data_IF_974622769366
#
_entry.id   IF_974622769366
#
_cell.length_a   1.000
_cell.length_b   1.000
_cell.length_c   1.000
_cell.angle_alpha   90.00
_cell.angle_beta   90.00
_cell.angle_gamma   90.00
#
_symmetry.space_group_name_H-M   'P 1'
#
loop_
_entity.id
_entity.type
_entity.pdbx_description
1 polymer ?
#
# COMPACT_ATOMS: atom_id res chain seq x y z
N UNK A 1 28.49 4.21 40.33
CA UNK A 1 28.97 5.65 39.52
C UNK A 1 28.59 5.37 38.30
N UNK A 2 28.33 5.68 37.61
CA UNK A 2 27.25 5.66 36.35
C UNK A 2 27.71 6.17 35.24
N UNK A 3 28.68 5.94 34.32
CA UNK A 3 29.12 6.62 32.91
C UNK A 3 27.75 6.15 31.59
N UNK A 4 26.80 7.15 31.61
CA UNK A 4 25.53 7.39 30.69
C UNK A 4 26.90 8.79 30.04
N UNK A 5 27.93 7.70 29.17
CA UNK A 5 28.34 9.06 28.11
C UNK A 5 26.86 9.50 27.31
N UNK A 6 26.20 10.92 27.48
CA UNK A 6 25.56 11.24 26.64
C UNK A 6 26.21 11.57 25.14
N UNK A 7 25.92 10.91 24.29
CA UNK A 7 26.48 10.74 23.12
C UNK A 7 26.13 12.28 22.17
N UNK A 8 26.82 13.53 22.44
CA UNK A 8 26.89 14.78 21.67
C UNK A 8 25.83 14.84 20.53
N UNK A 9 24.72 15.14 20.47
CA UNK A 9 23.79 15.16 19.13
C UNK A 9 25.13 16.08 18.36
N UNK A 10 25.04 15.52 16.81
CA UNK A 10 25.88 15.58 16.01
C UNK A 10 24.99 17.16 15.72
N UNK A 11 25.73 18.16 15.17
CA UNK A 11 25.23 19.94 14.77
C UNK A 11 24.17 19.51 13.70
N UNK A 12 23.02 20.13 13.37
CA UNK A 12 22.15 19.57 11.93
C UNK A 12 22.86 19.60 10.70
N UNK A 13 23.73 20.65 10.49
CA UNK A 13 24.95 20.80 9.39
C UNK A 13 25.69 19.90 9.29
N UNK A 14 25.72 18.93 9.69
CA UNK A 14 26.84 17.54 9.63
C UNK A 14 25.81 16.04 9.48
N UNK A 15 24.57 15.93 9.08
CA UNK A 15 23.83 14.97 8.64
C UNK A 15 23.68 15.45 7.64
N UNK A 16 23.84 13.72 6.80
CA UNK A 16 23.49 13.68 5.21
C UNK A 16 22.28 14.05 5.17
N UNK A 17 21.57 13.93 3.93
CA UNK A 17 19.52 14.36 3.25
C UNK A 17 19.21 13.26 3.89
N UNK A 18 19.59 12.08 4.09
CA UNK A 18 18.90 10.70 4.53
C UNK A 18 18.70 11.10 6.04
N UNK A 19 19.84 10.88 6.73
CA UNK A 19 19.92 11.02 8.23
C UNK A 19 18.89 12.03 8.64
N UNK A 20 19.22 13.28 8.19
CA UNK A 20 18.18 14.35 8.56
C UNK A 20 16.42 13.84 8.27
N UNK A 21 16.23 13.41 7.01
CA UNK A 21 14.81 12.77 6.81
C UNK A 21 14.39 11.71 7.88
N UNK A 22 15.55 10.60 8.35
CA UNK A 22 15.29 9.95 9.11
C UNK A 22 14.89 10.63 10.92
N UNK A 23 15.96 11.46 10.70
CA UNK A 23 15.74 12.26 12.64
C UNK A 23 14.32 13.02 12.26
N UNK A 24 13.82 13.74 11.48
CA UNK A 24 12.64 14.70 11.50
C UNK A 24 11.41 13.10 11.30
N UNK A 25 11.58 12.30 10.28
CA UNK A 25 10.42 10.65 10.75
C UNK A 25 10.75 10.92 12.50
N UNK A 26 11.39 10.54 12.94
CA UNK A 26 11.18 9.83 14.60
C UNK A 26 10.94 10.94 15.00
N UNK A 27 11.00 12.02 15.13
CA UNK A 27 10.68 13.15 15.88
C UNK A 27 9.18 13.32 15.45
N UNK A 28 8.29 12.90 14.87
CA UNK A 28 6.82 13.10 14.65
C UNK A 28 6.58 12.12 15.18
N UNK A 29 5.62 11.99 16.57
CA UNK A 29 5.00 11.27 17.71
C UNK A 29 4.13 10.54 16.71
N UNK A 30 3.11 11.15 15.36
CA UNK A 30 2.31 10.34 15.38
C UNK A 30 2.71 9.30 13.98
N UNK A 31 3.56 9.93 13.37
CA UNK A 31 4.19 8.56 12.78
C UNK A 31 4.81 7.65 13.23
N UNK A 32 5.44 7.44 14.59
CA UNK A 32 5.99 6.83 14.89
C UNK A 32 4.89 5.98 15.97
N UNK A 33 3.47 6.16 16.20
CA UNK A 33 2.37 5.93 16.32
C UNK A 33 2.12 4.90 15.13
N UNK A 34 2.21 5.40 14.07
CA UNK A 34 2.11 4.66 12.58
C UNK A 34 2.51 3.58 12.40
N UNK A 35 4.08 3.57 12.53
CA UNK A 35 5.23 2.21 12.60
C UNK A 35 4.66 1.37 13.66
N UNK A 36 4.43 1.75 14.94
CA UNK A 36 4.00 0.83 15.91
C UNK A 36 2.86 -0.05 15.85
N UNK A 37 1.92 0.68 15.22
CA UNK A 37 0.45 0.20 14.70
C UNK A 37 0.89 -1.11 13.84
N UNK A 38 1.59 -0.64 13.03
CA UNK A 38 2.07 -1.15 11.02
C UNK A 38 2.46 -2.30 11.40
N UNK A 39 3.71 -2.31 12.52
CA UNK A 39 4.58 -3.54 12.93
C UNK A 39 3.78 -4.26 13.75
N UNK A 40 2.90 -4.11 14.52
CA UNK A 40 1.93 -4.78 15.05
C UNK A 40 1.14 -5.54 14.32
N UNK A 41 0.43 -4.76 13.92
CA UNK A 41 -0.86 -5.72 12.53
C UNK A 41 -0.10 -6.72 11.86
N UNK A 42 1.11 -6.31 11.41
CA UNK A 42 1.98 -7.15 10.57
C UNK A 42 2.79 -8.45 11.33
N UNK A 43 2.87 -8.23 12.50
CA UNK A 43 3.58 -9.20 13.35
C UNK A 43 2.65 -9.87 13.81
N UNK A 44 1.25 -9.51 14.09
CA UNK A 44 -0.04 -10.09 14.37
C UNK A 44 0.18 -11.34 12.93
N UNK A 45 0.24 -10.80 11.93
CA UNK A 45 -0.67 -11.68 10.22
C UNK A 45 0.57 -12.67 10.11
N UNK A 46 2.39 -12.34 10.35
CA UNK A 46 3.20 -13.26 10.02
C UNK A 46 3.28 -14.44 11.00
N UNK A 47 2.33 -14.32 12.40
CA UNK A 47 2.85 -15.62 13.66
C UNK A 47 1.73 -16.10 12.77
N UNK A 48 0.90 -16.06 12.31
CA UNK A 48 -0.51 -17.03 11.98
C UNK A 48 0.02 -18.58 11.69
N UNK A 49 1.17 -18.70 10.88
CA UNK A 49 1.01 -20.61 11.16
C UNK A 49 1.29 -21.00 12.19
N UNK A 50 2.25 -19.76 13.24
CA UNK A 50 2.40 -20.64 14.93
C UNK A 50 1.38 -20.81 15.55
N UNK A 51 -0.14 -20.03 15.66
CA UNK A 51 -1.21 -19.71 16.42
C UNK A 51 -1.99 -20.47 16.00
N UNK A 52 -2.31 -21.17 14.73
CA UNK A 52 -3.23 -21.61 13.81
C UNK A 52 -2.70 -21.95 11.96
N UNK A 53 -3.10 -23.60 12.00
CA UNK A 53 -2.66 -24.04 10.92
C UNK A 53 -3.58 -23.07 10.07
N UNK A 54 -3.33 -23.46 8.26
CA UNK A 54 -4.03 -22.94 7.70
C UNK A 54 -5.44 -24.33 7.30
N UNK A 55 -5.24 -25.16 7.89
CA UNK A 55 -6.76 -26.09 7.67
C UNK A 55 -7.71 -25.46 8.30
N UNK A 56 -6.78 -24.85 9.52
CA UNK A 56 -8.37 -24.05 10.02
C UNK A 56 -9.19 -23.08 9.10
N UNK A 57 -8.29 -22.55 8.50
CA UNK A 57 -9.14 -21.34 7.34
C UNK A 57 -10.33 -21.84 6.83
N UNK A 58 -9.91 -23.04 5.82
CA UNK A 58 -11.20 -24.01 4.76
C UNK A 58 -11.41 -25.09 5.37
N UNK A 59 -11.69 -25.57 6.95
CA UNK A 59 -11.81 -26.75 7.07
C UNK A 59 -13.33 -25.91 7.55
N UNK A 60 -14.13 -26.81 7.35
CA UNK A 60 -16.04 -26.60 7.62
C UNK A 60 -16.25 -27.24 8.76
N UNK A 61 -16.98 -26.63 9.90
CA UNK A 61 -17.26 -27.24 11.17
C UNK A 61 -18.71 -27.11 11.47
N UNK A 62 -20.13 -27.34 10.18
CA UNK A 62 -21.19 -26.62 10.33
C UNK A 62 -21.99 -26.98 11.91
N UNK A 63 -21.69 -27.54 12.92
CA UNK A 63 -22.03 -28.43 14.03
C UNK A 63 -21.53 -26.83 15.07
N UNK A 64 -20.44 -26.50 14.62
CA UNK A 64 -19.97 -25.15 15.33
C UNK A 64 -20.04 -23.98 14.27
N UNK A 65 -21.85 -23.59 13.51
CA UNK A 65 -21.37 -22.45 12.66
C UNK A 65 -21.90 -21.31 13.89
N UNK A 66 -21.66 -20.33 13.14
CA UNK A 66 -21.71 -18.77 14.02
C UNK A 66 -21.62 -18.44 15.84
N UNK A 67 -20.80 -19.47 16.33
CA UNK A 67 -19.84 -19.07 17.73
C UNK A 67 -19.47 -18.07 18.05
N UNK A 68 -20.39 -17.65 19.45
CA UNK A 68 -19.33 -16.50 19.70
C UNK A 68 -18.04 -16.42 19.92
N UNK A 69 -16.88 -15.22 20.51
CA UNK A 69 -15.75 -15.79 21.40
C UNK A 69 -15.92 -17.02 22.35
N UNK A 70 -14.49 -17.88 22.31
CA UNK A 70 -14.36 -18.63 23.36
C UNK A 70 -13.31 -18.96 23.50
N UNK A 71 -12.71 -19.56 24.58
CA UNK A 71 -11.38 -20.22 24.69
C UNK A 71 -10.89 -21.39 23.29
N UNK A 72 -11.65 -21.81 22.45
CA UNK A 72 -11.71 -22.86 21.44
C UNK A 72 -11.20 -22.01 20.24
N UNK A 73 -12.37 -21.16 20.13
CA UNK A 73 -12.50 -19.77 18.70
C UNK A 73 -12.28 -18.46 19.23
N UNK A 74 -10.94 -17.90 19.66
CA UNK A 74 -10.87 -16.72 20.21
C UNK A 74 -11.86 -15.48 19.51
N UNK A 75 -11.90 -15.61 18.34
CA UNK A 75 -12.59 -14.78 17.53
C UNK A 75 -14.19 -15.29 17.16
N UNK A 76 -14.73 -16.20 17.57
CA UNK A 76 -15.61 -17.55 17.37
C UNK A 76 -15.37 -17.71 15.81
N UNK A 77 -16.44 -18.13 15.35
CA UNK A 77 -16.72 -18.98 14.28
C UNK A 77 -17.33 -18.10 13.70
N UNK A 78 -17.54 -18.28 11.73
CA UNK A 78 -17.96 -18.01 10.39
C UNK A 78 -19.77 -18.83 10.01
N UNK A 79 -20.42 -18.60 9.14
CA UNK A 79 -21.81 -18.96 8.80
C UNK A 79 -20.98 -20.75 8.20
N UNK A 80 -19.81 -21.18 7.62
CA UNK A 80 -19.52 -22.06 7.43
C UNK A 80 -18.56 -23.12 8.84
N UNK A 81 -18.77 -22.55 9.88
CA UNK A 81 -18.45 -23.00 11.13
C UNK A 81 -16.56 -22.49 11.12
N UNK A 82 -16.07 -22.07 10.27
CA UNK A 82 -14.07 -21.70 10.21
C UNK A 82 -14.17 -21.01 11.42
N UNK A 83 -13.15 -20.57 11.51
CA UNK A 83 -12.15 -19.77 12.83
C UNK A 83 -11.91 -19.03 12.38
N UNK A 84 -12.54 -17.69 12.70
CA UNK A 84 -12.16 -16.64 12.60
C UNK A 84 -11.28 -15.86 12.82
N UNK A 85 -10.51 -16.30 13.53
CA UNK A 85 -9.14 -15.96 13.76
C UNK A 85 -8.04 -16.37 12.91
N UNK A 86 -8.12 -17.59 12.64
CA UNK A 86 -7.81 -18.03 11.17
C UNK A 86 -7.55 -17.24 9.92
N UNK A 87 -8.94 -16.92 9.76
CA UNK A 87 -9.31 -16.19 8.62
C UNK A 87 -8.76 -15.19 8.58
N UNK A 88 -8.66 -14.26 9.80
CA UNK A 88 -8.27 -12.81 9.90
C UNK A 88 -6.85 -12.77 9.67
N UNK A 89 -6.03 -13.76 10.07
CA UNK A 89 -4.68 -13.80 10.25
C UNK A 89 -4.33 -13.96 8.42
N UNK A 90 -4.99 -14.75 8.03
CA UNK A 90 -4.06 -15.14 6.58
C UNK A 90 -4.58 -14.61 5.83
N UNK A 91 -5.76 -13.88 5.99
CA UNK A 91 -6.53 -12.78 5.33
C UNK A 91 -5.70 -11.38 4.69
N UNK A 92 -5.11 -11.01 6.28
CA UNK A 92 -4.55 -10.03 6.06
C UNK A 92 -3.11 -10.22 5.45
N UNK A 93 -2.78 -11.36 5.03
CA UNK A 93 -1.69 -11.84 4.66
C UNK A 93 -1.87 -11.61 2.62
N UNK A 94 -2.89 -11.84 2.35
CA UNK A 94 -3.28 -11.86 1.37
C UNK A 94 -3.60 -10.25 1.09
N UNK A 95 -4.29 -9.42 1.94
CA UNK A 95 -4.60 -7.73 1.61
C UNK A 95 -3.52 -7.09 1.70
N UNK A 96 -2.29 -7.49 2.44
CA UNK A 96 -0.94 -6.51 2.53
C UNK A 96 -0.27 -6.67 0.88
N UNK A 97 0.08 -7.93 0.82
CA UNK A 97 0.38 -8.45 -0.46
C UNK A 97 -0.06 -8.10 -1.79
N UNK A 98 -1.44 -8.16 -1.81
CA UNK A 98 -2.29 -7.13 -2.96
C UNK A 98 -1.57 -5.80 -2.94
N UNK A 99 -2.12 -5.17 -1.92
CA UNK A 99 -1.87 -3.80 -2.02
C UNK A 99 -0.34 -3.84 -2.45
N UNK A 100 0.76 -4.26 -1.60
CA UNK A 100 2.18 -3.91 -2.27
C UNK A 100 2.17 -4.42 -3.47
N UNK A 101 1.84 -5.58 -3.81
CA UNK A 101 1.62 -6.16 -5.52
C UNK A 101 1.13 -4.61 -6.43
N UNK A 102 -0.30 -4.41 -6.33
CA UNK A 102 -0.72 -3.43 -6.84
C UNK A 102 0.18 -2.14 -6.95
N UNK A 103 0.46 -1.65 -6.02
CA UNK A 103 1.31 -0.44 -5.60
C UNK A 103 2.78 -0.32 -6.76
N UNK A 104 3.99 -1.41 -6.57
CA UNK A 104 4.91 -2.25 -7.09
C UNK A 104 4.25 -1.81 -8.51
N UNK A 105 3.40 -2.81 -9.01
CA UNK A 105 3.43 -2.75 -10.39
C UNK A 105 2.64 -1.40 -10.76
N UNK A 106 1.83 -0.74 -10.55
CA UNK A 106 1.75 0.82 -11.23
C UNK A 106 2.65 1.61 -10.81
N UNK A 107 3.88 1.60 -10.03
CA UNK A 107 4.46 2.27 -9.94
C UNK A 107 5.77 2.22 -10.75
N UNK A 108 5.51 0.84 -11.26
CA UNK A 108 6.74 0.27 -12.39
C UNK A 108 6.62 1.08 -13.39
N UNK A 109 5.01 0.53 -13.78
CA UNK A 109 4.43 0.96 -15.12
C UNK A 109 4.60 2.57 -15.45
N UNK A 110 4.49 3.35 -14.40
CA UNK A 110 3.91 4.93 -14.33
C UNK A 110 5.21 5.24 -14.40
N UNK A 111 6.46 5.12 -13.61
CA UNK A 111 7.75 5.32 -13.75
C UNK A 111 7.96 5.31 -15.15
N UNK A 112 8.06 4.40 -15.83
CA UNK A 112 8.35 4.42 -17.51
C UNK A 112 7.53 5.62 -18.07
N UNK A 113 6.42 4.90 -17.81
CA UNK A 113 5.41 5.96 -18.74
C UNK A 113 5.62 7.95 -18.42
N UNK A 114 5.98 8.06 -17.21
CA UNK A 114 6.32 9.39 -16.78
C UNK A 114 7.02 9.79 -16.81
N UNK A 115 8.44 8.74 -16.96
CA UNK A 115 9.73 9.46 -17.23
C UNK A 115 9.94 9.51 -18.44
N UNK A 116 9.18 8.45 -19.36
CA UNK A 116 9.87 8.77 -20.29
C UNK A 116 9.50 9.80 -21.14
N UNK A 117 8.06 10.66 -20.54
CA UNK A 117 6.95 11.22 -20.97
C UNK A 117 7.91 13.05 -20.62
N UNK A 118 8.35 12.24 -19.41
CA UNK A 118 8.87 13.80 -18.84
C UNK A 118 10.40 14.07 -19.16
N UNK A 119 10.95 13.00 -19.83
CA UNK A 119 12.62 13.49 -20.04
C UNK A 119 12.58 13.97 -21.67
N UNK A 120 11.71 13.02 -22.70
CA UNK A 120 11.29 13.49 -24.03
C UNK A 120 10.80 14.75 -24.53
N UNK A 121 9.86 14.96 -23.65
CA UNK A 121 8.71 15.85 -24.33
C UNK A 121 8.18 16.04 -25.09
N UNK A 122 7.46 17.04 -25.71
CA UNK A 122 6.85 17.55 -27.26
C UNK A 122 5.77 15.89 -27.45
N UNK A 123 5.94 15.95 -28.41
CA UNK A 123 4.96 14.89 -29.48
C UNK A 123 4.99 13.40 -28.51
N UNK A 124 6.09 12.81 -27.66
CA UNK A 124 6.20 11.88 -26.96
C UNK A 124 5.40 11.94 -25.80
N UNK A 125 5.56 13.40 -25.02
CA UNK A 125 4.64 13.76 -23.92
C UNK A 125 3.25 13.66 -24.06
N UNK A 126 2.74 14.25 -24.90
CA UNK A 126 1.76 14.49 -25.65
C UNK A 126 1.02 13.28 -25.77
N UNK A 127 1.31 12.33 -26.37
CA UNK A 127 0.62 11.01 -26.84
C UNK A 127 0.25 10.16 -25.44
N UNK A 128 1.64 9.79 -24.79
CA UNK A 128 1.19 9.29 -23.53
C UNK A 128 0.73 9.93 -22.66
N UNK A 129 0.53 10.97 -22.29
CA UNK A 129 -0.56 11.43 -21.50
C UNK A 129 -2.07 11.45 -21.86
N UNK A 130 -1.96 11.21 -23.15
CA UNK A 130 -3.43 11.32 -23.56
C UNK A 130 -3.75 9.90 -23.29
N UNK A 131 -3.00 9.21 -23.68
CA UNK A 131 -3.35 7.56 -22.92
C UNK A 131 -3.45 7.50 -21.29
N UNK A 132 -2.72 8.43 -20.72
CA UNK A 132 -3.01 8.40 -19.00
C UNK A 132 -4.31 9.28 -18.65
N UNK A 133 -4.43 10.39 -19.54
CA UNK A 133 -5.70 10.64 -19.70
C UNK A 133 -7.26 10.06 -19.90
N UNK A 134 -6.89 9.43 -21.14
CA UNK A 134 -8.06 8.62 -20.94
C UNK A 134 -8.15 7.29 -19.95
N UNK A 135 -7.40 7.44 -19.65
CA UNK A 135 -7.72 6.27 -17.95
C UNK A 135 -8.49 6.64 -17.13
N UNK A 136 -7.64 8.14 -16.77
CA UNK A 136 -8.40 8.95 -15.71
C UNK A 136 -9.49 9.21 -15.98
N UNK A 137 -10.30 9.35 -17.18
CA UNK A 137 -11.66 9.64 -17.85
C UNK A 137 -12.19 8.75 -17.12
N UNK A 138 -12.34 7.26 -16.70
CA UNK A 138 -13.27 6.42 -16.06
C UNK A 138 -12.60 6.17 -14.44
N UNK A 139 -13.67 6.73 -13.82
CA UNK A 139 -13.37 6.15 -12.15
C UNK A 139 -12.77 4.94 -12.35
N UNK A 140 -11.54 4.87 -10.92
CA UNK A 140 -10.87 3.77 -11.18
C UNK A 140 -11.81 2.20 -10.44
N UNK A 141 -12.59 2.90 -9.56
CA UNK A 141 -13.29 1.72 -8.88
C UNK A 141 -14.26 1.10 -10.14
N UNK A 142 -14.79 1.70 -11.35
CA UNK A 142 -15.56 1.65 -12.34
C UNK A 142 -14.99 0.90 -12.80
N UNK A 143 -13.37 0.92 -13.56
CA UNK A 143 -12.42 0.40 -14.07
C UNK A 143 -12.54 -1.42 -13.57
N UNK A 144 -11.79 -0.96 -12.36
CA UNK A 144 -11.62 -2.23 -11.65
C UNK A 144 -12.84 -3.09 -11.95
N UNK A 145 -13.90 -2.57 -11.24
CA UNK A 145 -15.44 -3.79 -11.14
C UNK A 145 -15.46 -3.99 -13.40
N UNK A 146 -15.08 -3.43 -14.25
CA UNK A 146 -15.12 -3.93 -15.40
C UNK A 146 -14.15 -4.80 -15.76
N UNK A 147 -12.83 -4.86 -15.09
CA UNK A 147 -12.36 -5.51 -15.78
C UNK A 147 -11.96 -7.04 -15.41
N UNK A 148 -12.75 -7.14 -13.22
CA UNK A 148 -12.67 -8.03 -12.50
C UNK A 148 -13.95 -8.79 -13.38
N UNK A 149 -15.04 -8.32 -14.15
CA UNK A 149 -16.30 -8.74 -14.18
C UNK A 149 -15.92 -9.85 -15.73
N UNK A 150 -14.94 -9.31 -16.23
CA UNK A 150 -14.64 -9.59 -17.68
C UNK A 150 -13.53 -10.80 -17.47
N UNK A 151 -12.92 -10.72 -16.15
CA UNK A 151 -11.10 -11.96 -16.09
C UNK A 151 -12.04 -12.89 -15.32
N UNK A 152 -13.44 -12.62 -14.38
CA UNK A 152 -13.58 -13.02 -13.06
C UNK A 152 -12.87 -12.87 -11.82
N UNK A 153 -13.25 -13.89 -10.91
CA UNK A 153 -12.47 -13.58 -9.50
C UNK A 153 -11.07 -14.07 -9.30
N UNK A 154 -10.61 -13.67 -8.33
CA UNK A 154 -9.15 -14.39 -8.22
C UNK A 154 -7.49 -13.60 -8.14
N UNK A 155 -6.71 -13.21 -6.81
CA UNK A 155 -6.05 -12.70 -6.61
C UNK A 155 -4.96 -11.78 -7.36
N UNK A 156 -4.75 -12.60 -8.58
CA UNK A 156 -3.95 -12.09 -9.10
C UNK A 156 -4.51 -11.11 -10.50
N UNK A 157 -5.88 -11.57 -10.51
CA UNK A 157 -7.24 -10.43 -12.04
C UNK A 157 -7.14 -9.16 -11.13
N UNK A 158 -7.64 -9.62 -9.40
CA UNK A 158 -7.69 -7.85 -8.49
C UNK A 158 -6.45 -7.24 -8.56
N UNK A 159 -5.45 -8.18 -8.43
CA UNK A 159 -4.11 -7.13 -8.60
C UNK A 159 -4.00 -6.61 -9.81
N UNK A 160 -3.89 -6.96 -11.01
CA UNK A 160 -4.20 -6.32 -12.26
C UNK A 160 -5.42 -5.33 -12.68
N UNK A 161 -6.43 -5.71 -12.17
CA UNK A 161 -7.39 -4.50 -12.52
C UNK A 161 -6.94 -3.09 -11.19
N UNK A 162 -7.20 -3.50 -10.13
CA UNK A 162 -6.84 -2.14 -9.22
C UNK A 162 -5.30 -2.01 -9.49
N UNK A 163 -4.15 -2.43 -10.48
CA UNK A 163 -2.98 -1.86 -10.83
C UNK A 163 -3.17 -0.67 -11.85
N UNK A 164 -4.20 -0.86 -12.60
CA UNK A 164 -4.27 0.01 -13.96
C UNK A 164 -4.86 1.01 -13.80
N UNK A 165 -5.72 1.04 -12.64
CA UNK A 165 -6.79 2.26 -11.75
C UNK A 165 -5.45 3.15 -11.11
N UNK A 166 -4.17 2.84 -11.03
CA UNK A 166 -3.19 3.49 -10.40
C UNK A 166 -2.35 4.13 -10.88
N UNK A 167 -2.01 3.21 -12.19
CA UNK A 167 -0.87 3.62 -12.99
C UNK A 167 -0.76 5.29 -13.45
N UNK A 168 -2.19 6.00 -13.73
CA UNK A 168 -1.85 7.17 -14.00
C UNK A 168 -1.25 8.09 -13.06
N UNK A 169 -1.58 7.67 -12.00
CA UNK A 169 -1.05 8.64 -10.64
C UNK A 169 0.31 8.27 -10.42
N UNK A 170 0.63 7.51 -10.37
CA UNK A 170 2.12 7.40 -10.86
C UNK A 170 2.74 7.60 -11.85
N UNK A 171 2.52 7.86 -12.91
CA UNK A 171 2.86 8.35 -14.21
C UNK A 171 2.80 9.88 -14.35
N UNK A 172 1.56 10.41 -13.71
CA UNK A 172 1.65 11.86 -13.78
C UNK A 172 2.70 12.67 -12.82
N UNK A 173 3.60 11.82 -11.51
CA UNK A 173 3.36 12.23 -10.60
C UNK A 173 4.88 11.92 -11.01
N UNK A 174 5.53 10.93 -11.11
CA UNK A 174 7.08 10.58 -12.23
C UNK A 174 7.39 11.25 -13.48
N UNK A 175 6.40 11.93 -14.12
CA UNK A 175 6.64 13.16 -14.83
C UNK A 175 6.92 14.79 -14.41
N UNK A 176 5.82 15.22 -13.36
CA UNK A 176 6.44 16.20 -12.68
C UNK A 176 7.84 16.04 -12.15
N UNK A 177 8.26 15.22 -11.27
CA UNK A 177 9.52 14.65 -10.85
C UNK A 177 10.47 15.22 -11.75
N UNK A 178 10.36 14.21 -12.90
CA UNK A 178 11.32 14.60 -14.18
C UNK A 178 11.05 15.93 -14.53
N UNK A 179 10.28 16.58 -15.35
CA UNK A 179 10.03 17.65 -15.80
C UNK A 179 10.89 19.00 -14.58
N UNK A 180 10.90 18.34 -13.53
CA UNK A 180 11.57 20.00 -12.35
C UNK A 180 12.98 19.82 -12.52
N UNK A 181 13.68 18.25 -12.83
CA UNK A 181 14.97 17.80 -12.52
C UNK A 181 15.41 17.76 -13.60
N UNK A 182 15.21 17.86 -15.12
CA UNK A 182 15.79 17.30 -16.18
C UNK A 182 16.84 18.38 -17.21
N UNK A 183 16.41 19.23 -16.24
CA UNK A 183 17.01 20.69 -16.42
C UNK A 183 18.12 20.88 -15.62
N UNK A 184 18.49 20.21 -14.76
CA UNK A 184 19.58 20.61 -13.56
C UNK A 184 20.73 20.41 -13.98
N UNK A 185 22.21 21.27 -13.71
CA UNK A 185 23.27 21.15 -14.12
C UNK A 185 23.45 19.49 -13.76
N UNK A 186 23.70 18.94 -12.87
CA UNK A 186 24.21 17.34 -13.00
C UNK A 186 23.57 16.55 -13.82
N UNK A 187 22.49 16.85 -14.61
CA UNK A 187 21.96 15.99 -16.02
C UNK A 187 22.73 16.22 -16.67
N UNK A 188 22.64 17.70 -17.08
CA UNK A 188 23.10 18.35 -18.75
C UNK A 188 24.92 17.70 -17.96
N UNK A 189 25.27 18.03 -16.96
CA UNK A 189 26.54 17.33 -17.05
C UNK A 189 26.69 15.86 -17.34
N UNK A 190 25.86 14.96 -17.11
CA UNK A 190 25.77 13.79 -17.59
C UNK A 190 25.69 13.65 -19.27
N UNK A 191 24.40 14.30 -19.50
CA UNK A 191 24.38 14.23 -20.74
C UNK A 191 25.58 14.79 -21.95
N UNK A 192 26.36 15.41 -21.31
CA UNK A 192 27.79 15.77 -21.97
C UNK A 192 28.74 15.00 -21.70
N UNK A 193 28.92 13.99 -20.99
CA UNK A 193 29.79 12.88 -20.89
C UNK A 193 29.36 11.55 -21.45
N UNK A 194 27.89 11.92 -22.43
CA UNK A 194 27.73 10.65 -23.14
C UNK A 194 26.73 9.64 -22.32
N UNK A 195 26.30 9.96 -21.28
CA UNK A 195 25.28 9.44 -20.18
C UNK A 195 23.47 8.86 -21.15
N UNK A 196 23.38 7.46 -21.61
CA UNK A 196 22.34 7.23 -22.08
C UNK A 196 20.90 7.68 -21.27
N UNK A 197 19.90 8.17 -22.23
CA UNK A 197 18.28 8.38 -21.35
C UNK A 197 17.93 7.41 -20.42
N UNK A 198 17.92 6.26 -20.87
CA UNK A 198 17.35 4.95 -19.60
C UNK A 198 18.60 5.17 -18.18
N UNK A 199 19.66 5.42 -18.23
CA UNK A 199 21.00 5.64 -17.10
C UNK A 199 20.37 7.30 -16.62
N UNK A 200 19.98 8.44 -17.04
CA UNK A 200 19.63 9.81 -16.38
C UNK A 200 18.69 9.21 -15.88
N UNK A 201 17.58 9.13 -16.58
CA UNK A 201 15.62 8.74 -15.53
C UNK A 201 16.27 7.80 -14.43
N UNK A 202 16.95 6.58 -14.50
CA UNK A 202 17.31 5.43 -13.73
C UNK A 202 18.37 6.35 -12.63
N UNK A 203 19.40 7.10 -12.76
CA UNK A 203 20.28 6.83 -11.63
C UNK A 203 20.53 8.22 -11.38
N UNK A 204 20.05 9.47 -12.01
CA UNK A 204 20.21 10.77 -11.50
C UNK A 204 18.85 11.46 -11.04
N UNK A 205 17.98 11.52 -12.10
CA UNK A 205 16.92 11.83 -11.81
C UNK A 205 15.45 11.42 -11.02
N UNK A 206 15.75 10.09 -11.38
CA UNK A 206 14.47 8.87 -10.21
C UNK A 206 15.02 9.38 -8.76
N UNK A 207 16.32 8.88 -8.21
CA UNK A 207 16.74 8.93 -7.05
C UNK A 207 16.83 10.50 -6.22
N UNK A 208 16.92 11.23 -7.36
CA UNK A 208 16.94 12.76 -6.50
C UNK A 208 15.22 13.05 -6.52
N UNK A 209 14.56 12.68 -7.26
CA UNK A 209 12.67 12.53 -7.12
C UNK A 209 12.37 11.70 -6.47
N UNK A 210 12.95 10.99 -5.43
CA UNK A 210 12.40 9.77 -4.75
C UNK A 210 11.50 10.27 -3.47
N UNK A 211 11.38 11.23 -2.85
CA UNK A 211 10.92 12.30 -1.82
C UNK A 211 9.31 12.00 -1.96
N UNK A 212 8.87 12.69 -3.05
CA UNK A 212 7.79 12.98 -3.37
C UNK A 212 6.93 11.44 -3.53
N UNK A 213 7.78 10.86 -4.11
CA UNK A 213 7.26 9.38 -4.91
C UNK A 213 6.89 8.38 -3.49
N UNK A 214 7.89 8.44 -2.61
CA UNK A 214 7.64 7.18 -1.51
C UNK A 214 6.85 7.94 -0.25
N UNK A 215 6.25 9.12 -0.22
CA UNK A 215 4.96 9.61 -0.06
C UNK A 215 3.58 9.71 -0.37
N UNK A 216 3.50 9.45 -1.63
CA UNK A 216 2.61 9.18 -1.91
C UNK A 216 2.16 8.02 -2.65
N UNK A 217 3.92 7.04 -2.54
CA UNK A 217 2.98 5.51 -2.59
C UNK A 217 2.77 4.82 -1.44
N UNK A 218 3.25 5.39 -0.32
CA UNK A 218 2.69 5.14 0.97
C UNK A 218 1.40 5.95 1.26
N UNK A 219 1.30 6.69 1.33
CA UNK A 219 -0.73 7.50 1.61
C UNK A 219 -1.35 6.68 0.10
N UNK A 220 -1.27 6.35 -0.79
CA UNK A 220 -1.48 5.05 -2.09
C UNK A 220 -1.86 4.23 -1.43
N UNK A 221 -1.18 3.42 -0.27
CA UNK A 221 -1.22 2.11 0.12
C UNK A 221 -2.38 2.06 0.70
N UNK A 222 -2.98 3.01 2.14
CA UNK A 222 -3.87 2.83 2.83
C UNK A 222 -5.35 3.48 1.57
N UNK A 223 -5.26 3.87 0.74
CA UNK A 223 -6.51 3.68 -0.18
C UNK A 223 -6.95 2.61 -1.13
N UNK A 224 -5.60 1.70 -1.24
CA UNK A 224 -5.69 0.27 -2.30
C UNK A 224 -6.31 -0.86 -1.26
N UNK A 225 -5.75 -0.39 -0.30
CA UNK A 225 -6.48 -1.61 0.80
C UNK A 225 -8.07 -1.44 0.84
N UNK A 226 -8.19 -0.23 1.28
CA UNK A 226 -9.53 0.54 1.07
C UNK A 226 -10.17 -0.60 -0.13
N UNK A 227 -9.86 -0.28 -1.25
CA UNK A 227 -10.29 -0.47 -2.15
C UNK A 227 -10.43 -2.20 -3.00
N UNK A 228 -9.16 -2.88 -2.10
CA UNK A 228 -9.31 -4.57 -2.13
C UNK A 228 -10.56 -4.76 -1.33
N UNK A 229 -10.40 -4.35 -0.09
CA UNK A 229 -11.97 -4.80 0.43
C UNK A 229 -13.04 -4.52 0.16
N UNK A 230 -13.66 -3.29 -0.23
CA UNK A 230 -14.42 -3.09 -1.22
C UNK A 230 -14.55 -3.93 -2.13
N UNK A 231 -13.74 -4.12 -3.10
CA UNK A 231 -13.89 -5.03 -4.19
C UNK A 231 -14.06 -6.69 -3.33
N UNK A 232 -14.10 -7.00 -2.46
CA UNK A 232 -13.74 -8.18 -1.81
C UNK A 232 -15.49 -7.86 -1.45
N UNK A 233 -16.45 -7.17 -0.60
CA UNK A 233 -17.29 -7.03 -0.23
C UNK A 233 -18.15 -6.75 -1.43
N UNK A 234 -18.00 -6.61 -2.26
CA UNK A 234 -18.84 -6.70 -3.03
C UNK A 234 -18.93 -7.76 -3.97
N UNK A 235 -18.02 -9.07 -3.50
CA UNK A 235 -18.07 -10.48 -4.21
C UNK A 235 -16.68 -10.06 -5.73
N UNK A 236 -16.60 -9.16 -5.66
CA UNK A 236 -15.28 -9.17 -7.09
C UNK A 236 -13.51 -9.30 -6.71
N UNK A 237 -13.85 -9.51 -5.30
CA UNK A 237 -12.62 -10.10 -4.80
C UNK A 237 -11.89 -11.07 -5.32
N UNK A 238 -11.01 -12.03 -3.83
CA UNK A 238 -10.37 -12.88 -3.58
C UNK A 238 -11.92 -13.97 -3.75
N UNK A 239 -11.52 -15.01 -4.53
CA UNK A 239 -12.59 -15.85 -4.88
C UNK A 239 -12.29 -17.51 -3.01
N UNK A 240 -13.06 -17.50 -2.83
CA UNK A 240 -13.23 -18.65 -1.62
C UNK A 240 -12.55 -19.46 -2.25
N UNK A 241 -11.87 -20.34 -0.98
CA UNK A 241 -11.70 -20.23 0.41
C UNK A 241 -10.88 -19.50 0.63
N UNK A 242 -10.19 -19.07 -0.12
CA UNK A 242 -8.82 -17.79 0.22
C UNK A 242 -9.43 -16.70 1.46
N UNK A 243 -9.07 -16.64 2.12
CA UNK A 243 -9.39 -15.33 2.76
C UNK A 243 -8.81 -14.32 2.86
N UNK A 244 -9.80 -13.29 2.40
CA UNK A 244 -9.16 -11.46 2.08
C UNK A 244 -10.04 -10.50 3.19
N UNK A 245 -9.80 -9.65 4.11
CA UNK A 245 -10.44 -8.94 4.69
C UNK A 245 -12.17 -8.20 4.48
N UNK A 246 -12.12 -8.02 3.57
CA UNK A 246 -13.30 -7.49 3.01
C UNK A 246 -14.24 -8.59 2.20
N UNK A 247 -13.36 -9.72 1.70
CA UNK A 247 -14.22 -10.93 1.64
C UNK A 247 -14.82 -11.46 2.59
N UNK A 248 -14.09 -11.78 3.82
CA UNK A 248 -14.43 -12.61 5.04
C UNK A 248 -16.23 -11.67 5.38
N UNK A 249 -16.03 -10.06 5.16
CA UNK A 249 -17.16 -9.36 6.16
C UNK A 249 -18.34 -9.86 4.78
N UNK A 250 -17.72 -9.95 3.47
CA UNK A 250 -19.02 -10.34 2.39
C UNK A 250 -19.70 -11.50 2.70
N UNK A 251 -19.02 -12.44 2.86
CA UNK A 251 -19.51 -13.84 3.06
C UNK A 251 -20.09 -14.32 4.32
N UNK A 252 -19.74 -13.31 5.38
CA UNK A 252 -20.97 -13.11 6.91
C UNK A 252 -22.20 -11.87 6.63
N UNK A 253 -21.89 -11.22 5.71
CA UNK A 253 -23.00 -9.95 5.82
C UNK A 253 -24.38 -10.07 5.93
N UNK A 254 -25.27 -11.31 5.97
CA UNK A 254 -26.43 -11.32 6.12
C UNK A 254 -26.87 -11.98 7.66
N UNK A 255 -25.10 -12.53 8.31
CA UNK A 255 -25.42 -12.47 9.64
C UNK A 255 -24.97 -11.49 10.86
N UNK A 256 -24.06 -10.49 9.92
CA UNK A 256 -23.16 -9.22 10.83
C UNK A 256 -24.27 -9.04 11.85
N UNK A 257 -25.90 -8.56 11.13
CA UNK A 257 -27.28 -7.98 12.16
C UNK A 257 -26.84 -8.79 13.41
N UNK A 258 -27.01 -10.12 13.53
CA UNK A 258 -27.00 -10.76 14.55
C UNK A 258 -25.62 -11.25 15.95
N UNK A 259 -24.90 -11.10 14.46
CA UNK A 259 -23.46 -11.74 14.81
C UNK A 259 -22.16 -10.83 14.75
N UNK A 260 -22.40 -9.52 15.42
CA UNK A 260 -21.84 -8.66 14.54
C UNK A 260 -19.69 -8.52 15.09
N UNK A 261 -19.59 -9.48 15.63
CA UNK A 261 -18.44 -9.94 15.87
C UNK A 261 -17.50 -10.29 13.77
N UNK A 262 -18.21 -10.91 13.49
CA UNK A 262 -18.26 -10.78 12.10
C UNK A 262 -17.78 -9.90 11.06
N UNK A 263 -18.22 -8.74 11.41
CA UNK A 263 -17.63 -7.71 10.50
C UNK A 263 -17.02 -6.60 11.17
N UNK A 264 -17.03 -6.46 12.59
CA UNK A 264 -16.35 -5.59 13.60
C UNK A 264 -14.86 -6.29 13.66
N UNK A 265 -14.36 -6.75 13.65
CA UNK A 265 -13.01 -7.69 13.85
C UNK A 265 -12.20 -7.56 12.37
N UNK A 266 -12.97 -7.90 11.34
CA UNK A 266 -11.92 -7.18 10.26
C UNK A 266 -12.08 -5.78 10.00
N UNK A 267 -13.23 -5.51 10.00
CA UNK A 267 -13.35 -4.19 9.98
C UNK A 267 -11.78 -3.51 10.77
N UNK A 268 -11.69 -3.68 11.85
CA UNK A 268 -10.68 -3.10 12.71
C UNK A 268 -9.44 -3.28 12.31
N UNK A 269 -9.57 -4.65 11.75
CA UNK A 269 -7.81 -5.08 11.17
C UNK A 269 -7.92 -3.93 9.96
N UNK A 270 -8.61 -3.70 9.15
CA UNK A 270 -8.73 -2.66 7.83
C UNK A 270 -8.43 -1.30 8.18
N UNK A 271 -9.36 -0.93 9.43
CA UNK A 271 -9.10 0.62 9.95
C UNK A 271 -7.59 0.88 10.72
N UNK A 272 -7.23 -0.53 11.63
CA UNK A 272 -5.97 -0.26 11.99
C UNK A 272 -4.72 -0.10 11.22
N UNK A 273 -4.45 -1.08 9.89
CA UNK A 273 -3.83 -1.15 8.87
C UNK A 273 -3.96 0.18 8.32
N UNK A 274 -5.17 0.77 7.66
CA UNK A 274 -5.00 2.40 7.20
C UNK A 274 -4.70 3.27 7.05
N UNK A 275 -5.31 3.32 8.75
CA UNK A 275 -4.32 4.63 10.12
C UNK A 275 -2.95 4.53 9.75
N UNK A 276 -2.34 3.29 10.28
CA UNK A 276 -1.26 2.83 10.48
C UNK A 276 0.24 3.73 9.38
N UNK A 277 -0.73 3.20 7.85
CA UNK A 277 -0.11 3.91 7.11
C UNK A 277 -0.12 4.96 6.19
N UNK A 278 -1.74 5.68 6.91
CA UNK A 278 -1.91 6.87 6.56
C UNK A 278 -0.57 8.32 7.32
N UNK A 279 -0.38 7.51 8.92
CA UNK A 279 0.47 8.34 10.08
C UNK A 279 1.64 8.22 9.52
N UNK A 280 2.29 6.83 9.17
CA UNK A 280 3.69 7.17 8.24
C UNK A 280 3.65 7.55 7.19
N UNK A 281 2.55 8.10 6.32
CA UNK A 281 2.78 8.59 5.20
C UNK A 281 2.80 10.36 5.31
N UNK A 282 2.00 10.72 6.25
CA UNK A 282 2.09 12.22 6.52
C UNK A 282 3.44 12.23 7.13
N UNK A 283 3.83 11.59 8.27
CA UNK A 283 5.16 11.87 8.77
C UNK A 283 6.45 11.56 7.85
N UNK A 284 6.16 10.86 7.00
CA UNK A 284 7.46 10.87 5.39
C UNK A 284 6.91 12.29 4.83
N UNK A 285 5.74 12.61 4.25
CA UNK A 285 5.79 14.17 4.06
C UNK A 285 6.25 15.09 4.43
N UNK A 286 6.37 15.29 5.89
CA UNK A 286 6.80 16.43 7.02
C UNK A 286 8.07 16.38 6.83
N UNK A 287 8.63 14.83 7.03
CA UNK A 287 10.18 14.88 6.50
C UNK A 287 10.94 14.88 5.63
N UNK A 288 10.25 14.92 4.71
CA UNK A 288 10.84 15.20 3.42
C UNK A 288 10.24 16.51 2.79
N UNK A 289 9.63 17.87 3.76
CA UNK A 289 9.46 19.07 3.07
C UNK A 289 10.78 19.97 4.06
N UNK A 290 11.10 20.59 3.22
CA UNK A 290 12.10 21.38 3.37
C UNK A 290 12.30 22.43 4.13
N UNK A 291 10.95 23.05 4.21
CA UNK A 291 10.18 24.39 4.91
C UNK A 291 9.64 24.01 6.37
N UNK A 292 9.86 22.84 6.39
CA UNK A 292 9.55 21.84 8.46
C UNK A 292 10.67 22.02 8.50
N UNK A 293 11.02 23.56 8.92
CA UNK A 293 11.91 24.25 9.83
C UNK A 293 11.17 23.80 11.53
N UNK A 294 11.53 22.94 12.23
CA UNK A 294 11.23 22.68 13.61
C UNK A 294 11.97 21.79 14.43
#
# INVERSE_FOLDING_TARGET
>A
MGIFSKKKKKPLSEYSTGELILFRFRKNKLAMIGVAMFAFVTLFILIAPLIRPYSMVIKQDIANKLQGPSAEHIFGTDELGRDLLARILYGGRISLFCSLAIIGIAFVIGAIIGGTAGFFGGKVDTVLMRVVDMLMSVPSALLAMAIITALGNGVWKLVLALSIGQIPRFARMVRSSVLTLRNMEYVEAAKCFGASSPRIILKHILPNGIGPIVVSATLTLGSVILSISSMGYLGLGVASPTPEWGTIISENKVNIQYYPYLGIIPGICIMLTVMSVNFIGDGLRDAFDPKSKN
#
